data_IF_319908489790
#
_entry.id   IF_319908489790
#
_cell.length_a   1.000
_cell.length_b   1.000
_cell.length_c   1.000
_cell.angle_alpha   90.00
_cell.angle_beta   90.00
_cell.angle_gamma   90.00
#
_symmetry.space_group_name_H-M   'P 1'
#
loop_
_entity.id
_entity.type
_entity.pdbx_description
1 polymer ?
#
# COMPACT_ATOMS: atom_id res chain seq x y z
N UNK A 1 -33.95 15.65 -21.54
CA UNK A 1 -32.98 15.00 -20.84
C UNK A 1 -31.99 15.00 -21.80
N UNK A 2 -30.70 15.38 -21.88
CA UNK A 2 -29.23 14.69 -22.61
C UNK A 2 -28.84 13.86 -21.88
N UNK A 3 -28.46 12.61 -22.39
CA UNK A 3 -27.77 11.62 -21.14
C UNK A 3 -26.19 11.71 -21.93
N UNK A 4 -24.95 11.91 -21.69
CA UNK A 4 -23.61 12.07 -22.11
C UNK A 4 -22.61 11.40 -21.19
N UNK A 5 -22.95 9.98 -20.77
CA UNK A 5 -22.51 9.31 -20.51
C UNK A 5 -21.92 8.02 -20.92
N UNK A 6 -20.68 7.75 -20.71
CA UNK A 6 -19.72 7.20 -21.61
C UNK A 6 -19.53 6.15 -20.30
N UNK A 7 -19.81 4.60 -21.05
CA UNK A 7 -19.35 3.01 -20.08
C UNK A 7 -17.99 2.43 -20.42
N UNK A 8 -17.04 2.45 -19.55
CA UNK A 8 -15.80 1.57 -19.73
C UNK A 8 -16.14 -0.05 -19.44
N UNK A 9 -15.85 -1.21 -20.41
CA UNK A 9 -16.44 -2.50 -20.09
C UNK A 9 -15.37 -3.26 -20.36
N UNK A 10 -14.94 -4.16 -19.42
CA UNK A 10 -13.45 -5.36 -20.07
C UNK A 10 -13.93 -5.92 -20.96
N UNK A 11 -13.50 -6.49 -21.44
CA UNK A 11 -14.01 -7.45 -22.82
C UNK A 11 -13.60 -8.78 -22.52
N UNK A 12 -12.53 -9.27 -21.45
CA UNK A 12 -11.80 -10.32 -20.75
C UNK A 12 -11.93 -10.85 -19.36
N UNK A 13 -11.80 -12.30 -19.31
CA UNK A 13 -12.53 -12.94 -17.92
C UNK A 13 -11.70 -12.41 -16.76
N UNK A 14 -10.12 -12.10 -17.17
CA UNK A 14 -9.57 -11.76 -15.95
C UNK A 14 -8.44 -10.55 -16.22
N UNK A 15 -7.81 -10.09 -14.93
CA UNK A 15 -6.44 -9.33 -15.04
C UNK A 15 -5.77 -9.60 -13.94
N UNK A 16 -4.17 -10.01 -14.80
CA UNK A 16 -3.28 -10.24 -13.44
C UNK A 16 -2.49 -9.21 -13.55
N UNK A 17 -2.76 -8.69 -12.06
CA UNK A 17 -1.70 -7.26 -11.73
C UNK A 17 -0.31 -7.81 -12.09
N UNK A 18 0.83 -9.14 -11.97
CA UNK A 18 1.89 -9.55 -12.34
C UNK A 18 2.26 -9.59 -13.92
N UNK A 19 1.06 -9.46 -14.64
CA UNK A 19 1.51 -9.41 -15.82
C UNK A 19 1.31 -7.65 -16.15
N UNK A 20 0.30 -7.01 -15.89
CA UNK A 20 0.29 -5.51 -16.09
C UNK A 20 -0.74 -5.53 -15.10
N UNK A 21 -0.16 -4.18 -14.48
CA UNK A 21 -0.84 -3.78 -13.59
C UNK A 21 -0.97 -2.26 -14.05
N UNK A 22 -1.12 -1.26 -14.75
CA UNK A 22 -1.31 -0.12 -15.27
C UNK A 22 -2.03 -0.36 -16.96
N UNK A 23 -3.13 0.13 -16.85
CA UNK A 23 -3.44 0.37 -18.30
C UNK A 23 -3.69 2.25 -18.82
N UNK A 24 -3.09 2.56 -19.44
CA UNK A 24 -3.46 3.82 -20.22
C UNK A 24 -3.94 4.09 -21.40
N UNK A 25 -5.68 4.25 -20.98
CA UNK A 25 -6.73 4.19 -22.24
C UNK A 25 -7.04 5.84 -22.77
N UNK A 26 -6.47 6.17 -23.82
CA UNK A 26 -6.60 7.54 -24.56
C UNK A 26 -8.25 7.86 -24.58
N UNK A 27 -8.94 9.19 -24.27
CA UNK A 27 -10.21 9.09 -24.42
C UNK A 27 -10.49 10.58 -25.11
N UNK A 28 -11.26 10.31 -26.19
CA UNK A 28 -11.62 11.63 -26.88
C UNK A 28 -13.41 12.01 -26.71
N UNK A 29 -13.31 12.96 -26.38
CA UNK A 29 -14.26 14.10 -26.27
C UNK A 29 -14.49 15.08 -27.40
N UNK A 30 -15.45 15.40 -27.86
CA UNK A 30 -16.18 15.85 -29.08
C UNK A 30 -17.27 16.65 -28.28
N UNK A 31 -17.91 17.78 -28.82
CA UNK A 31 -18.66 18.48 -28.94
C UNK A 31 -19.72 18.30 -30.35
N UNK A 32 -20.60 18.69 -30.52
CA UNK A 32 -21.42 19.09 -31.28
C UNK A 32 -21.79 19.99 -32.15
N UNK A 33 -20.83 21.00 -32.07
CA UNK A 33 -21.03 21.90 -32.71
C UNK A 33 -20.24 21.80 -33.96
N UNK A 34 -20.29 23.48 -34.95
CA UNK A 34 -19.72 23.53 -36.26
C UNK A 34 -18.35 24.86 -36.30
N UNK A 35 -17.93 24.52 -36.11
CA UNK A 35 -16.49 23.57 -36.00
C UNK A 35 -16.80 23.13 -35.13
N UNK A 36 -16.76 21.65 -35.25
CA UNK A 36 -16.37 20.44 -34.04
C UNK A 36 -15.12 20.90 -33.39
N UNK A 37 -15.07 20.65 -32.30
CA UNK A 37 -13.72 20.77 -31.23
C UNK A 37 -14.15 19.66 -31.05
N UNK A 38 -12.61 19.10 -30.30
CA UNK A 38 -12.61 17.74 -29.14
C UNK A 38 -11.05 17.92 -28.78
N UNK A 39 -11.24 17.21 -27.30
CA UNK A 39 -10.27 17.18 -26.45
C UNK A 39 -10.25 15.69 -26.09
N UNK A 40 -8.39 14.98 -26.35
CA UNK A 40 -8.12 13.90 -25.85
C UNK A 40 -7.42 14.06 -24.73
N UNK A 41 -7.94 13.16 -23.69
CA UNK A 41 -7.38 12.80 -22.66
C UNK A 41 -6.84 11.56 -22.24
N UNK A 42 -6.23 11.24 -20.88
CA UNK A 42 -5.79 9.61 -20.60
C UNK A 42 -6.41 9.29 -19.40
N UNK A 43 -7.08 7.81 -19.30
CA UNK A 43 -7.21 7.42 -18.36
C UNK A 43 -6.61 6.60 -17.80
N UNK A 44 -5.85 6.80 -16.56
CA UNK A 44 -5.14 5.50 -16.08
C UNK A 44 -5.88 4.43 -15.33
N UNK A 45 -6.29 3.20 -15.49
CA UNK A 45 -6.43 2.09 -14.77
C UNK A 45 -5.69 1.21 -14.43
N UNK A 46 -5.96 0.74 -13.03
CA UNK A 46 -5.12 -0.35 -12.45
C UNK A 46 -5.64 -1.40 -12.20
N UNK A 47 -4.83 -2.65 -12.02
CA UNK A 47 -5.61 -3.57 -11.63
C UNK A 47 -5.29 -4.02 -10.32
N UNK A 48 -5.85 -4.03 -9.78
CA UNK A 48 -5.60 -4.28 -7.57
C UNK A 48 -6.26 -5.68 -7.64
N UNK A 49 -5.55 -6.24 -6.46
CA UNK A 49 -5.94 -7.35 -5.77
C UNK A 49 -6.93 -7.74 -5.53
N UNK A 50 -8.06 -8.59 -5.25
CA UNK A 50 -8.97 -8.39 -4.23
C UNK A 50 -9.56 -10.28 -3.87
N UNK A 51 -9.97 -10.33 -2.61
CA UNK A 51 -10.21 -11.65 -2.11
C UNK A 51 -11.21 -12.45 -2.60
N UNK A 52 -11.33 -13.53 -2.45
CA UNK A 52 -12.41 -14.22 -2.94
C UNK A 52 -13.51 -13.95 -3.71
N UNK A 53 -14.12 -13.07 -2.88
CA UNK A 53 -15.24 -11.83 -2.85
C UNK A 53 -15.55 -10.95 -3.48
N UNK A 54 -14.12 -11.11 -4.34
CA UNK A 54 -14.09 -9.83 -5.19
C UNK A 54 -14.07 -8.07 -4.43
N UNK A 55 -13.86 -8.38 -3.30
CA UNK A 55 -13.28 -6.61 -2.33
C UNK A 55 -12.02 -6.50 -2.83
N UNK A 56 -11.92 -4.96 -3.64
CA UNK A 56 -10.43 -5.04 -3.24
C UNK A 56 -9.42 -4.76 -2.25
N UNK A 57 -7.99 -5.49 -2.24
CA UNK A 57 -7.20 -5.26 -0.93
C UNK A 57 -5.99 -4.47 -1.35
N UNK A 58 -5.56 -4.40 -2.43
CA UNK A 58 -4.08 -3.53 -2.59
C UNK A 58 -4.48 -2.84 -4.26
N UNK A 59 -4.20 -1.59 -4.68
CA UNK A 59 -3.92 -1.39 -5.94
C UNK A 59 -2.09 -0.92 -6.46
N UNK A 60 -1.58 -0.87 -5.31
CA UNK A 60 -0.19 -0.76 -5.71
C UNK A 60 0.61 -2.04 -5.55
N UNK A 61 1.60 -1.91 -6.59
CA UNK A 61 2.22 -3.05 -7.04
C UNK A 61 3.94 -3.34 -5.53
N UNK A 62 2.80 -3.83 -4.51
CA UNK A 62 3.33 -4.07 -3.47
C UNK A 62 3.63 -2.67 -2.64
N UNK A 63 4.00 -3.08 -1.59
CA UNK A 63 4.77 -2.02 -0.42
C UNK A 63 6.08 -2.96 -0.98
N UNK A 64 6.56 -1.70 -2.29
CA UNK A 64 8.06 -2.00 -2.33
C UNK A 64 8.21 -1.70 -0.87
N UNK A 65 8.90 -2.97 -0.58
CA UNK A 65 10.20 -2.52 0.58
C UNK A 65 10.96 -1.36 -0.01
N UNK A 66 10.28 -0.09 0.16
CA UNK A 66 11.15 0.97 0.43
C UNK A 66 12.37 0.22 1.37
N UNK A 67 13.32 0.00 0.81
CA UNK A 67 14.51 -0.58 1.45
C UNK A 67 14.70 0.28 2.64
N UNK A 68 14.26 -0.63 3.80
CA UNK A 68 13.87 0.70 5.16
C UNK A 68 14.86 0.88 5.19
N UNK A 69 15.32 2.56 5.09
CA UNK A 69 16.35 3.16 5.17
C UNK A 69 16.82 3.10 6.21
N UNK A 70 17.02 2.16 7.36
CA UNK A 70 17.45 1.89 8.15
C UNK A 70 19.00 1.50 7.99
N UNK A 71 19.83 2.89 8.17
CA UNK A 71 20.63 2.88 8.28
C UNK A 71 21.45 1.84 9.10
N UNK A 72 22.60 1.22 9.11
CA UNK A 72 23.55 0.42 9.80
C UNK A 72 23.69 0.68 11.62
N UNK A 73 23.50 1.88 11.80
CA UNK A 73 23.23 2.78 13.09
C UNK A 73 21.95 2.56 13.84
N UNK A 74 20.75 2.44 12.81
CA UNK A 74 19.56 2.02 12.88
C UNK A 74 19.17 0.76 13.28
N UNK A 75 20.42 -0.06 12.74
CA UNK A 75 19.82 -1.80 13.11
C UNK A 75 20.79 -2.21 13.89
N UNK A 76 21.63 -1.32 14.59
CA UNK A 76 22.45 -1.85 15.53
C UNK A 76 21.80 -1.24 16.88
N UNK A 77 21.28 -0.05 16.78
CA UNK A 77 20.26 0.17 17.89
C UNK A 77 19.17 -0.46 18.62
N UNK A 78 18.78 -1.00 17.07
CA UNK A 78 17.69 -2.09 17.32
C UNK A 78 18.13 -3.10 17.95
N UNK A 79 19.15 -3.68 17.56
CA UNK A 79 19.77 -5.14 18.03
C UNK A 79 20.09 -5.19 19.64
N UNK A 80 20.66 -3.67 20.30
CA UNK A 80 21.03 -3.51 21.55
C UNK A 80 19.93 -3.32 22.21
N UNK A 81 18.90 -2.92 21.84
CA UNK A 81 17.59 -2.72 22.62
C UNK A 81 16.94 -3.87 22.87
N UNK A 82 17.16 -4.84 22.07
CA UNK A 82 16.69 -6.23 21.98
C UNK A 82 17.54 -6.98 23.31
N UNK A 83 18.91 -6.99 23.14
CA UNK A 83 19.44 -7.46 23.87
C UNK A 83 19.54 -6.71 25.37
N UNK A 84 18.93 -5.44 25.85
CA UNK A 84 19.15 -4.69 27.09
C UNK A 84 17.66 -5.59 27.45
N UNK A 85 16.46 -5.46 26.42
CA UNK A 85 15.60 -6.37 27.77
C UNK A 85 15.38 -7.65 27.17
N UNK A 86 15.66 -8.55 26.79
CA UNK A 86 15.96 -9.85 26.90
C UNK A 86 16.85 -9.88 27.94
N UNK A 87 17.67 -9.27 28.58
CA UNK A 87 19.11 -9.05 29.46
C UNK A 87 18.49 -9.00 30.62
N UNK A 88 17.59 -7.82 30.76
CA UNK A 88 16.84 -7.13 31.25
C UNK A 88 15.69 -8.76 32.19
N UNK A 89 15.52 -9.32 31.34
CA UNK A 89 14.38 -10.49 31.60
C UNK A 89 15.48 -11.47 32.09
N UNK A 90 16.66 -12.36 32.12
CA UNK A 90 17.59 -12.68 32.40
C UNK A 90 18.34 -12.42 33.53
N UNK A 91 18.46 -11.01 34.27
CA UNK A 91 19.19 -10.43 34.83
C UNK A 91 18.01 -9.68 35.92
N UNK A 92 16.74 -10.13 36.34
CA UNK A 92 15.42 -9.46 36.93
C UNK A 92 16.13 -10.35 38.01
N UNK A 93 16.40 -9.80 38.96
CA UNK A 93 16.64 -9.92 40.61
C UNK A 93 15.17 -10.18 40.78
N UNK A 94 14.66 -11.93 41.39
CA UNK A 94 13.27 -12.07 42.20
C UNK A 94 12.99 -10.71 43.01
N UNK A 95 11.69 -10.79 43.39
CA UNK A 95 11.48 -9.60 44.06
C UNK A 95 11.81 -10.03 45.34
N UNK A 96 12.99 -9.62 46.09
CA UNK A 96 13.53 -10.03 47.36
C UNK A 96 12.51 -8.95 48.54
N UNK A 97 11.74 -9.53 49.19
CA UNK A 97 11.37 -8.73 49.99
C UNK A 97 11.51 -7.42 50.43
N UNK A 98 11.45 -6.11 49.90
CA UNK A 98 11.55 -5.23 50.83
C UNK A 98 10.99 -5.09 51.75
N UNK A 99 10.83 -5.86 53.24
CA UNK A 99 10.82 -5.11 54.74
C UNK A 99 12.18 -5.71 55.42
N UNK A 100 11.70 -4.66 56.46
CA UNK A 100 13.00 -4.72 57.98
C UNK A 100 14.51 -4.20 57.43
N UNK A 101 14.61 -3.03 57.54
CA UNK A 101 15.11 -2.09 58.87
C UNK A 101 15.23 -0.86 58.55
N UNK A 102 14.27 -0.03 59.41
CA UNK A 102 14.26 1.30 59.53
C UNK A 102 14.06 0.98 61.28
N UNK A 103 15.29 1.29 62.30
CA UNK A 103 15.60 1.13 63.25
C UNK A 103 16.96 1.90 63.94
#
# INVERSE_FOLDING_TARGET
MINNTARILTRRNGFSRHEISTYLLPVVISDNDYPIQSSTGTLTIRVCACDSRGNMQSCSAEALLLPAGLSTGALVAILLCIIILLGKERNAPSPTQEQISKA
#
